data_IF_462011823705
#
_entry.id   IF_462011823705
#
_cell.length_a   1.000
_cell.length_b   1.000
_cell.length_c   1.000
_cell.angle_alpha   90.00
_cell.angle_beta   90.00
_cell.angle_gamma   90.00
#
_symmetry.space_group_name_H-M   'P 1'
#
loop_
_entity.id
_entity.type
_entity.pdbx_description
1 polymer ?
#
# COMPACT_ATOMS: atom_id res chain seq x y z
N UNK A 1 3.90 15.20 9.71
CA UNK A 1 3.28 13.88 10.35
C UNK A 1 2.67 13.60 9.34
N UNK A 2 2.15 12.54 9.09
CA UNK A 2 1.05 11.53 7.85
C UNK A 2 -0.10 12.25 8.17
N UNK A 3 -1.07 12.65 7.25
CA UNK A 3 -2.32 12.37 7.26
C UNK A 3 -2.82 10.90 7.14
N UNK A 4 -2.15 10.50 6.00
CA UNK A 4 -2.48 8.86 5.48
C UNK A 4 -1.15 7.95 4.99
N UNK A 5 -1.49 6.50 5.23
CA UNK A 5 -0.26 5.81 4.76
C UNK A 5 -0.87 4.94 3.48
N UNK A 6 -0.61 4.73 3.03
CA UNK A 6 -1.01 3.62 1.90
C UNK A 6 0.42 2.11 2.72
N UNK A 7 -0.22 1.29 2.92
CA UNK A 7 0.72 0.06 2.81
C UNK A 7 0.66 -1.12 1.41
N UNK A 8 1.82 -0.79 0.65
CA UNK A 8 1.74 -1.63 -0.68
C UNK A 8 2.24 -3.19 -0.16
N UNK A 9 1.27 -3.96 0.56
CA UNK A 9 1.75 -5.21 0.82
C UNK A 9 0.40 -5.78 1.20
N UNK A 10 0.35 -7.52 1.71
CA UNK A 10 -0.78 -7.33 2.46
C UNK A 10 -0.86 -8.73 3.37
N UNK A 11 -1.90 -9.27 3.97
CA UNK A 11 -2.39 -9.95 4.95
C UNK A 11 -1.72 -9.62 6.43
N UNK A 12 -0.79 -10.26 7.34
CA UNK A 12 -0.50 -10.25 8.26
C UNK A 12 0.28 -9.13 8.38
N UNK A 13 1.19 -8.76 7.45
CA UNK A 13 2.16 -7.76 7.47
C UNK A 13 1.34 -6.38 7.29
N UNK A 14 0.09 -5.97 6.46
CA UNK A 14 0.05 -4.73 6.12
C UNK A 14 -1.38 -5.09 7.38
N UNK A 15 -1.51 -5.76 8.21
CA UNK A 15 -2.53 -5.43 9.65
C UNK A 15 -1.52 -5.22 10.91
N UNK A 16 -0.54 -5.32 10.62
CA UNK A 16 0.31 -4.97 11.63
C UNK A 16 1.30 -3.53 11.53
N UNK A 17 0.88 -3.43 10.09
CA UNK A 17 1.07 -1.67 9.72
C UNK A 17 -0.26 -0.85 10.67
N UNK A 18 -1.28 -1.44 9.91
CA UNK A 18 -2.43 -1.06 10.18
C UNK A 18 -2.60 -0.42 11.52
N UNK A 19 -2.33 -1.40 12.08
CA UNK A 19 -2.60 -1.46 13.87
C UNK A 19 -1.69 -0.08 14.29
N UNK A 20 -0.26 -0.44 13.47
CA UNK A 20 0.54 0.72 14.23
C UNK A 20 -0.14 2.25 13.82
N UNK A 21 -0.25 2.54 12.68
CA UNK A 21 -1.03 3.44 12.16
C UNK A 21 -2.23 4.48 13.03
N UNK A 22 -2.95 3.07 13.37
CA UNK A 22 -4.69 3.60 13.88
C UNK A 22 -4.29 4.37 15.44
N UNK A 23 -2.85 3.58 16.00
CA UNK A 23 -2.65 4.19 17.41
C UNK A 23 -2.04 5.60 17.36
N UNK A 24 -1.46 5.78 16.10
CA UNK A 24 -0.42 7.09 15.83
C UNK A 24 -1.73 7.88 15.21
N UNK A 25 -2.90 8.04 15.02
CA UNK A 25 -4.25 8.47 14.61
C UNK A 25 -3.80 8.72 13.37
N UNK A 26 -3.22 8.10 12.08
CA UNK A 26 -3.10 8.32 10.61
C UNK A 26 -3.96 7.17 10.22
N UNK A 27 -4.79 7.42 8.90
CA UNK A 27 -5.61 6.67 8.24
C UNK A 27 -4.71 5.70 7.43
N UNK A 28 -5.05 4.58 7.48
CA UNK A 28 -4.65 3.56 6.57
C UNK A 28 -5.33 3.34 5.51
N UNK A 29 -4.63 3.14 4.29
CA UNK A 29 -4.53 2.89 2.96
C UNK A 29 -4.39 1.22 2.61
N UNK A 30 -5.41 0.54 2.59
CA UNK A 30 -4.61 -0.85 1.64
C UNK A 30 -4.76 -0.69 0.44
N UNK A 31 -3.87 -1.88 -0.58
CA UNK A 31 -4.48 -2.04 -1.41
C UNK A 31 -4.55 -3.82 -1.88
N UNK A 32 -5.51 -3.83 -3.29
CA UNK A 32 -5.46 -5.23 -3.01
C UNK A 32 -6.02 -5.53 -4.32
N UNK A 33 -5.14 -7.15 -4.52
CA UNK A 33 -5.61 -7.78 -5.97
C UNK A 33 -6.75 -7.94 -5.78
N UNK A 34 -7.34 -8.40 -7.16
CA UNK A 34 -9.09 -9.20 -7.32
C UNK A 34 -9.03 -10.32 -6.64
N UNK A 35 -7.96 -10.73 -6.03
CA UNK A 35 -8.10 -12.08 -5.26
C UNK A 35 -8.21 -11.70 -3.75
N UNK A 36 -7.97 -10.85 -3.37
CA UNK A 36 -7.99 -10.13 -1.85
C UNK A 36 -9.22 -9.17 -1.88
N UNK A 37 -10.16 -9.19 -2.45
CA UNK A 37 -11.20 -8.63 -2.10
C UNK A 37 -12.13 -8.30 -0.94
N UNK A 38 -11.76 -9.32 0.30
CA UNK A 38 -12.54 -9.71 0.93
C UNK A 38 -11.48 -10.36 2.42
N UNK A 39 -10.16 -10.29 1.95
CA UNK A 39 -9.11 -10.07 2.50
C UNK A 39 -9.11 -9.44 3.91
N UNK A 40 -8.70 -10.34 5.50
CA UNK A 40 -8.65 -9.30 6.62
C UNK A 40 -7.82 -8.13 6.82
N UNK A 41 -6.74 -7.50 5.70
CA UNK A 41 -6.00 -6.62 5.36
C UNK A 41 -6.98 -5.33 5.04
N UNK A 42 -8.03 -5.38 3.97
CA UNK A 42 -8.67 -4.80 3.70
C UNK A 42 -9.59 -4.28 4.10
N UNK A 43 -10.39 -5.41 5.23
CA UNK A 43 -11.43 -4.98 6.24
C UNK A 43 -10.64 -4.09 7.54
N UNK A 44 -9.15 -4.19 7.65
CA UNK A 44 -9.01 -3.41 9.10
C UNK A 44 -8.49 -2.15 8.53
N UNK A 45 -8.04 -2.13 7.25
CA UNK A 45 -7.87 -0.06 6.95
C UNK A 45 -8.67 0.64 6.93
N UNK A 46 -8.80 1.46 6.91
CA UNK A 46 -9.84 2.90 6.68
C UNK A 46 -9.83 2.70 5.44
N UNK A 47 -9.46 2.84 4.42
CA UNK A 47 -9.64 3.13 3.01
C UNK A 47 -8.52 1.70 2.71
N UNK A 48 -9.31 1.53 1.43
CA UNK A 48 -8.95 0.33 0.39
C UNK A 48 -8.73 0.63 -1.31
N UNK A 49 -8.17 0.31 -1.96
CA UNK A 49 -7.78 0.74 -3.42
C UNK A 49 -7.69 -0.36 -4.23
N UNK A 50 -8.31 -0.69 -5.37
CA UNK A 50 -7.87 -1.57 -6.16
C UNK A 50 -6.19 -1.60 -7.13
N UNK A 51 -5.64 -2.78 -7.22
CA UNK A 51 -4.81 -2.46 -7.65
C UNK A 51 -4.73 -3.27 -9.42
N UNK A 52 -4.78 -4.78 -9.19
CA UNK A 52 -5.53 -5.19 -10.05
C UNK A 52 -5.46 -6.81 -10.30
N UNK A 53 -5.87 -7.03 -11.25
CA UNK A 53 -5.91 -8.71 -11.72
C UNK A 53 -4.98 -9.59 -10.40
N UNK A 54 -5.50 -10.98 -9.78
CA UNK A 54 -4.99 -11.25 -9.37
C UNK A 54 -3.45 -12.43 -9.23
N UNK A 55 -3.30 -12.33 -10.42
CA UNK A 55 -1.46 -12.18 -10.18
C UNK A 55 -0.69 -11.76 -9.90
N UNK A 56 0.16 -11.56 -8.42
CA UNK A 56 1.11 -10.41 -8.07
C UNK A 56 1.96 -9.97 -9.17
N UNK A 57 2.48 -10.18 -10.45
CA UNK A 57 3.14 -9.73 -11.39
C UNK A 57 2.35 -8.58 -11.92
N UNK A 58 1.01 -8.70 -11.53
CA UNK A 58 -0.24 -7.55 -12.28
C UNK A 58 -0.82 -6.57 -11.30
N UNK A 59 -0.54 -6.91 -10.03
CA UNK A 59 -0.91 -6.31 -8.49
C UNK A 59 0.70 -5.91 -7.66
N UNK A 60 0.66 -6.40 -6.93
CA UNK A 60 1.56 -6.36 -6.06
C UNK A 60 3.23 -6.37 -6.58
N UNK A 61 3.30 -6.91 -7.51
CA UNK A 61 4.61 -6.85 -7.94
C UNK A 61 5.24 -5.66 -9.07
N UNK A 62 3.61 -4.96 -9.15
CA UNK A 62 3.47 -3.90 -10.38
C UNK A 62 3.73 -2.75 -9.95
N UNK A 63 4.96 -2.10 -10.25
CA UNK A 63 5.69 -0.65 -9.71
C UNK A 63 4.85 0.37 -10.25
N UNK A 64 4.13 0.50 -11.61
CA UNK A 64 3.37 1.55 -12.02
C UNK A 64 1.89 1.36 -11.49
N UNK A 65 1.37 -0.27 -10.85
CA UNK A 65 0.16 0.14 -10.91
C UNK A 65 0.13 0.29 -9.07
N UNK A 66 1.19 0.26 -8.47
CA UNK A 66 1.06 0.11 -6.86
C UNK A 66 1.45 1.75 -6.77
N UNK A 67 2.18 2.33 -7.40
CA UNK A 67 2.11 4.24 -7.64
C UNK A 67 0.99 4.89 -7.90
N UNK A 68 0.02 4.14 -8.51
CA UNK A 68 -1.11 4.47 -9.77
C UNK A 68 -2.37 4.54 -8.23
N UNK A 69 -2.34 3.70 -7.42
CA UNK A 69 -3.53 3.14 -6.68
C UNK A 69 -2.92 4.21 -5.49
N UNK A 70 -1.54 4.47 -4.89
CA UNK A 70 -1.35 5.31 -4.15
C UNK A 70 -1.57 6.54 -4.11
N UNK A 71 -1.26 7.08 -5.15
CA UNK A 71 -1.96 8.55 -6.10
C UNK A 71 -3.12 8.65 -5.75
N UNK A 72 -4.19 7.83 -6.15
CA UNK A 72 -5.63 8.13 -6.05
C UNK A 72 -6.17 7.91 -4.52
N UNK A 73 -5.18 7.43 -3.96
CA UNK A 73 -5.49 7.21 -2.24
C UNK A 73 -5.34 8.53 -1.98
N UNK A 74 -4.97 9.55 -2.30
CA UNK A 74 -4.09 10.56 -2.31
C UNK A 74 -3.28 10.62 -0.85
N UNK A 75 -2.51 9.41 -0.69
CA UNK A 75 -1.79 9.18 0.32
C UNK A 75 -0.56 9.96 0.50
N UNK A 76 0.02 9.90 1.68
CA UNK A 76 1.21 10.90 2.06
C UNK A 76 2.51 10.07 1.68
N UNK A 77 2.10 8.99 2.06
CA UNK A 77 3.44 8.24 2.01
C UNK A 77 3.09 6.58 1.56
N UNK A 78 3.92 5.65 1.22
CA UNK A 78 3.72 4.45 1.28
C UNK A 78 4.69 3.86 1.94
N UNK A 79 4.53 2.89 2.64
CA UNK A 79 4.71 1.56 3.54
C UNK A 79 5.12 0.62 2.65
N UNK A 80 6.17 0.18 2.49
CA UNK A 80 6.11 -1.62 1.80
C UNK A 80 6.09 -2.50 2.64
N UNK A 81 5.85 -2.70 3.96
CA UNK A 81 6.12 -3.55 4.38
C UNK A 81 7.71 -4.65 4.40
N UNK A 82 7.58 -5.85 4.12
CA UNK A 82 8.73 -6.93 3.96
C UNK A 82 8.05 -7.55 2.44
N UNK A 83 9.14 -8.05 2.02
CA UNK A 83 8.84 -8.98 0.80
C UNK A 83 8.42 -8.11 -0.42
N UNK A 84 7.39 -8.13 -1.76
CA UNK A 84 6.74 -8.00 -2.51
C UNK A 84 8.33 -6.87 -3.60
N UNK A 85 7.59 -5.47 -3.08
CA UNK A 85 8.37 -4.70 -3.54
C UNK A 85 9.25 -3.45 -2.62
N UNK A 86 9.50 -4.23 -1.41
CA UNK A 86 9.94 -3.37 -0.53
C UNK A 86 11.45 -2.89 -0.38
N UNK A 87 12.40 -3.63 -1.16
CA UNK A 87 13.66 -3.37 -1.56
C UNK A 87 13.75 -2.88 -3.15
N UNK A 88 12.50 -3.08 -3.78
CA UNK A 88 13.48 -2.44 -5.12
C UNK A 88 12.93 -1.18 -5.11
N UNK A 89 14.27 -0.47 -5.74
CA UNK A 89 14.96 0.68 -5.92
C UNK A 89 13.86 1.50 -6.84
N UNK A 90 13.51 0.63 -7.70
CA UNK A 90 12.33 1.44 -8.97
C UNK A 90 10.98 2.02 -8.19
N UNK A 91 10.48 1.14 -6.88
CA UNK A 91 9.58 1.47 -6.45
C UNK A 91 9.33 2.93 -5.39
N UNK A 92 10.75 3.19 -4.87
CA UNK A 92 11.39 4.20 -4.05
C UNK A 92 11.56 5.05 -5.54
N UNK A 93 11.90 5.32 -6.31
CA UNK A 93 12.05 6.34 -7.33
C UNK A 93 10.75 6.79 -7.64
N UNK A 94 9.75 6.15 -8.34
CA UNK A 94 8.15 5.98 -8.59
C UNK A 94 7.86 6.82 -7.72
N UNK A 95 7.90 6.39 -6.35
CA UNK A 95 6.98 7.59 -5.43
C UNK A 95 7.81 8.80 -5.20
N UNK A 96 8.97 8.85 -5.03
CA UNK A 96 9.93 10.48 -5.14
C UNK A 96 8.68 11.52 -6.46
N UNK A 97 9.13 10.74 -7.69
CA UNK A 97 8.78 11.39 -8.54
C UNK A 97 6.62 11.76 -8.41
N UNK A 98 6.27 10.68 -7.74
CA UNK A 98 4.50 11.07 -7.66
C UNK A 98 4.39 12.19 -6.55
N UNK A 99 5.66 12.31 -6.06
CA UNK A 99 5.48 13.17 -4.55
C UNK A 99 5.44 12.53 -3.33
N UNK A 100 5.09 10.91 -3.19
CA UNK A 100 4.60 10.38 -2.63
C UNK A 100 6.21 10.25 -1.32
N UNK A 101 6.00 10.25 -0.05
CA UNK A 101 6.85 9.63 0.84
C UNK A 101 7.14 8.26 1.05
N UNK A 102 8.61 7.60 0.88
CA UNK A 102 8.51 6.29 0.96
C UNK A 102 9.30 6.22 2.12
N UNK A 103 8.52 4.76 2.43
CA UNK A 103 8.65 4.45 3.98
C UNK A 103 10.34 3.50 4.38
#
# INVERSE_FOLDING_TARGET
>A
MFASVVVANRGEVAVRVFRTLRRMGIVSVALYSDADVAARHVREADRAVRLGPAPPAESYLDVAAVVRAAQASGADALHPGYGFLSENPALAAACAEAGIVFV
#
